data_IF_215927930664
#
_entry.id   IF_215927930664
#
_cell.length_a   1.000
_cell.length_b   1.000
_cell.length_c   1.000
_cell.angle_alpha   90.00
_cell.angle_beta   90.00
_cell.angle_gamma   90.00
#
_symmetry.space_group_name_H-M   'P 1'
#
loop_
_entity.id
_entity.type
_entity.pdbx_description
1 polymer ?
#
# COMPACT_ATOMS: atom_id res chain seq x y z
N UNK A 1 -32.12 10.17 31.90
CA UNK A 1 -31.18 10.03 30.93
C UNK A 1 -30.57 9.02 30.52
N UNK A 2 -31.76 8.24 29.65
CA UNK A 2 -30.96 6.81 28.59
C UNK A 2 -29.90 7.23 28.52
N UNK A 3 -28.95 5.91 28.38
CA UNK A 3 -27.78 5.59 28.35
C UNK A 3 -28.22 4.58 26.77
N UNK A 4 -27.66 5.23 25.34
CA UNK A 4 -27.88 4.93 24.22
C UNK A 4 -26.82 3.54 24.62
N UNK A 5 -27.72 1.93 24.75
CA UNK A 5 -26.45 0.76 24.42
C UNK A 5 -25.99 1.18 23.03
N UNK A 6 -24.90 1.45 22.40
CA UNK A 6 -24.29 1.09 21.28
C UNK A 6 -24.32 -0.71 21.13
N UNK A 7 -25.01 -0.48 20.22
CA UNK A 7 -25.09 -2.03 19.52
C UNK A 7 -23.48 -2.49 18.96
N UNK A 8 -23.44 -3.31 19.56
CA UNK A 8 -22.38 -3.99 19.43
C UNK A 8 -22.62 -4.79 18.11
N UNK A 9 -22.21 -4.21 16.61
CA UNK A 9 -22.63 -4.97 15.80
C UNK A 9 -21.50 -6.66 15.76
N UNK A 10 -22.14 -7.82 15.29
CA UNK A 10 -21.16 -8.98 15.31
C UNK A 10 -20.10 -8.53 14.50
N UNK A 11 -19.04 -8.87 15.41
CA UNK A 11 -17.03 -8.69 14.49
C UNK A 11 -16.70 -10.04 13.83
N UNK A 12 -16.80 -9.29 12.72
CA UNK A 12 -16.57 -10.77 11.52
C UNK A 12 -15.16 -10.64 12.09
N UNK A 13 -14.70 -12.73 11.68
CA UNK A 13 -13.52 -12.63 12.11
C UNK A 13 -12.73 -14.04 10.80
N UNK A 14 -11.44 -13.16 10.41
CA UNK A 14 -11.21 -14.13 8.89
C UNK A 14 -9.19 -13.85 9.50
N UNK A 15 -9.03 -15.17 9.27
CA UNK A 15 -7.38 -15.07 9.32
C UNK A 15 -6.72 -14.57 10.99
N UNK A 16 -7.82 -14.64 11.96
CA UNK A 16 -7.61 -13.86 13.18
C UNK A 16 -7.14 -12.49 13.27
N UNK A 17 -7.85 -12.03 11.83
CA UNK A 17 -8.36 -10.30 12.04
C UNK A 17 -10.09 -10.21 12.33
N UNK A 18 -9.71 -9.45 13.73
CA UNK A 18 -11.47 -9.26 14.07
C UNK A 18 -11.55 -7.68 13.25
N UNK A 19 -12.50 -7.73 12.23
CA UNK A 19 -12.97 -6.48 11.67
C UNK A 19 -14.42 -5.81 11.91
N UNK A 20 -13.90 -4.83 11.57
CA UNK A 20 -15.14 -3.87 12.43
C UNK A 20 -15.89 -3.00 11.25
N UNK A 21 -17.00 -2.43 11.26
CA UNK A 21 -17.69 -1.62 10.29
C UNK A 21 -17.55 -1.91 8.87
N UNK A 22 -17.65 -3.41 8.19
CA UNK A 22 -17.39 -3.92 7.09
C UNK A 22 -18.11 -2.82 6.24
N UNK A 23 -19.56 -2.32 6.25
CA UNK A 23 -20.14 -2.00 5.13
C UNK A 23 -19.98 -0.47 5.30
N UNK A 24 -19.40 0.01 5.84
CA UNK A 24 -18.93 1.37 5.73
C UNK A 24 -18.28 1.59 4.65
N UNK A 25 -18.48 2.48 3.69
CA UNK A 25 -18.09 3.31 2.38
C UNK A 25 -16.63 3.85 2.59
N UNK A 26 -15.29 3.55 1.79
CA UNK A 26 -14.27 4.26 1.50
C UNK A 26 -14.05 5.32 1.46
N UNK A 27 -15.27 5.85 0.32
CA UNK A 27 -15.08 7.31 0.12
C UNK A 27 -16.72 7.47 -0.12
N UNK A 28 -17.17 8.27 0.13
CA UNK A 28 -18.21 8.56 0.12
C UNK A 28 -19.23 9.05 -1.29
N UNK A 29 -20.11 8.00 -1.37
CA UNK A 29 -21.14 8.32 -2.54
C UNK A 29 -20.14 6.86 -4.06
N UNK A 30 -19.54 6.48 -3.79
CA UNK A 30 -18.83 5.50 -4.54
C UNK A 30 -19.26 4.20 -4.45
N UNK A 31 -20.01 3.69 -3.51
CA UNK A 31 -20.39 2.41 -3.10
C UNK A 31 -19.46 1.28 -2.66
N UNK A 32 -18.10 2.29 -2.59
CA UNK A 32 -17.17 1.18 -2.51
C UNK A 32 -17.30 0.80 -0.97
N UNK A 33 -17.39 -0.82 -0.75
CA UNK A 33 -17.44 -0.82 1.20
C UNK A 33 -15.56 -0.84 1.51
N UNK A 34 -15.38 -0.98 2.65
CA UNK A 34 -14.45 -1.61 3.37
C UNK A 34 -14.70 -3.31 3.31
N UNK A 35 -16.06 -3.95 2.97
CA UNK A 35 -15.91 -5.34 3.14
C UNK A 35 -15.30 -5.90 1.30
N UNK A 36 -15.59 -4.74 0.58
CA UNK A 36 -15.30 -4.90 -1.00
C UNK A 36 -13.79 -4.84 -0.92
N UNK A 37 -13.03 -3.73 0.03
CA UNK A 37 -11.70 -3.93 0.01
C UNK A 37 -11.07 -5.34 0.64
N UNK A 38 -11.48 -5.44 1.77
CA UNK A 38 -10.94 -6.70 2.33
C UNK A 38 -11.19 -8.26 1.84
N UNK A 39 -12.30 -8.29 0.97
CA UNK A 39 -12.29 -9.03 0.03
C UNK A 39 -11.34 -9.04 -1.89
N UNK A 40 -11.46 -8.26 -1.92
CA UNK A 40 -10.13 -7.96 -2.92
C UNK A 40 -9.17 -8.15 -2.57
N UNK A 41 -8.35 -7.47 -1.68
CA UNK A 41 -7.28 -8.11 -1.17
C UNK A 41 -6.91 -9.77 -0.69
N UNK A 42 -7.97 -10.20 -0.47
CA UNK A 42 -7.87 -11.73 0.06
C UNK A 42 -7.90 -12.59 -1.05
N UNK A 43 -8.24 -12.17 -2.51
CA UNK A 43 -8.81 -12.37 -3.35
C UNK A 43 -6.83 -12.25 -4.13
N UNK A 44 -6.16 -11.34 -4.08
CA UNK A 44 -5.29 -11.49 -4.65
C UNK A 44 -4.08 -11.25 -4.15
N UNK A 45 -4.32 -11.82 -2.48
CA UNK A 45 -3.12 -11.91 -1.83
C UNK A 45 -1.82 -12.65 -2.66
N UNK A 46 -2.11 -13.95 -2.68
CA UNK A 46 -0.77 -14.40 -3.95
C UNK A 46 -0.32 -14.04 -4.67
N UNK A 47 -0.84 -12.92 -5.44
CA UNK A 47 0.02 -11.60 -6.34
C UNK A 47 0.60 -10.67 -6.08
N UNK A 48 -0.12 -10.01 -4.49
CA UNK A 48 0.52 -9.01 -3.98
C UNK A 48 1.67 -9.43 -2.94
N UNK A 49 1.40 -10.46 -2.13
CA UNK A 49 2.29 -10.86 -0.91
C UNK A 49 3.82 -10.64 -1.35
N UNK A 50 3.97 -11.55 -2.47
CA UNK A 50 5.68 -11.55 -3.48
C UNK A 50 5.80 -10.02 -3.65
N UNK A 51 5.30 -9.15 -3.47
CA UNK A 51 5.77 -7.79 -4.12
C UNK A 51 6.19 -6.87 -2.75
N UNK A 52 5.30 -7.35 -1.69
CA UNK A 52 5.52 -6.74 -0.40
C UNK A 52 6.65 -7.40 0.46
N UNK A 53 7.00 -8.81 0.37
CA UNK A 53 7.73 -9.52 0.91
C UNK A 53 9.18 -8.76 1.21
N UNK A 54 9.63 -8.92 2.44
CA UNK A 54 10.53 -8.06 3.60
C UNK A 54 10.49 -6.60 3.39
N UNK A 55 10.00 -5.95 2.75
CA UNK A 55 10.19 -4.84 2.43
C UNK A 55 9.21 -3.75 3.38
N UNK A 56 10.19 -2.85 3.83
CA UNK A 56 9.42 -1.65 4.46
C UNK A 56 8.16 -1.23 4.00
N UNK A 57 7.16 -0.93 4.28
CA UNK A 57 5.94 -0.43 4.13
C UNK A 57 5.59 0.85 4.60
N UNK A 58 4.81 1.82 3.43
CA UNK A 58 4.05 2.48 3.75
C UNK A 58 2.57 2.33 3.28
N UNK A 59 2.04 2.66 3.89
CA UNK A 59 -0.16 2.85 3.46
C UNK A 59 -0.17 4.53 3.04
N UNK A 60 -1.14 4.36 2.18
CA UNK A 60 -2.27 5.11 2.15
C UNK A 60 -3.61 4.78 2.55
N UNK A 61 -3.99 5.56 3.92
CA UNK A 61 -5.45 5.06 3.96
C UNK A 61 -6.47 6.25 3.88
N UNK A 62 -7.70 5.44 3.28
CA UNK A 62 -8.86 6.19 3.15
C UNK A 62 -9.76 5.98 4.69
N UNK A 63 -9.73 7.36 5.07
CA UNK A 63 -10.70 7.88 6.30
C UNK A 63 -11.76 8.91 6.03
N UNK A 64 -13.04 8.22 6.58
CA UNK A 64 -14.29 8.95 6.43
C UNK A 64 -14.00 9.98 6.37
N UNK A 65 -14.65 10.80 5.28
CA UNK A 65 -14.98 12.42 5.38
C UNK A 65 -13.64 13.02 5.74
N UNK A 66 -12.29 12.30 5.05
CA UNK A 66 -11.16 13.49 5.22
C UNK A 66 -10.26 13.24 3.97
N UNK A 67 -9.45 13.83 3.58
CA UNK A 67 -8.00 13.83 2.58
C UNK A 67 -7.56 11.89 2.89
N UNK A 68 -6.94 11.53 2.19
CA UNK A 68 -6.25 9.85 2.48
C UNK A 68 -4.57 10.29 2.78
N UNK A 69 -4.58 9.99 3.50
CA UNK A 69 -3.46 10.23 4.04
C UNK A 69 -2.40 8.91 4.11
N UNK A 70 -0.65 9.74 3.82
CA UNK A 70 0.22 8.56 4.03
C UNK A 70 0.49 7.90 5.43
N UNK A 71 0.56 7.20 5.87
CA UNK A 71 1.05 6.42 7.31
C UNK A 71 2.28 5.44 6.97
N UNK A 72 3.12 5.89 7.39
CA UNK A 72 4.89 5.36 7.53
C UNK A 72 4.93 4.21 8.84
N UNK A 73 4.41 5.40 9.46
CA UNK A 73 5.18 4.79 10.98
C UNK A 73 3.78 3.91 11.36
N UNK A 74 3.87 2.57 11.83
CA UNK A 74 2.80 1.49 12.42
C UNK A 74 2.68 1.77 13.84
N UNK A 75 1.44 2.26 13.87
CA UNK A 75 0.82 2.70 15.25
C UNK A 75 1.06 1.60 16.65
N UNK A 76 1.67 2.44 18.10
CA UNK A 76 1.29 1.88 18.88
C UNK A 76 0.65 0.72 19.08
N UNK A 77 -0.79 1.00 19.03
CA UNK A 77 -1.80 -0.05 18.77
C UNK A 77 -1.50 -1.11 17.95
N UNK A 78 -0.98 -1.37 16.81
CA UNK A 78 -0.86 -1.93 16.09
C UNK A 78 -0.31 -3.33 16.72
N UNK A 79 -1.21 -4.73 16.46
CA UNK A 79 -0.73 -6.16 16.98
C UNK A 79 0.64 -6.48 16.82
N UNK A 80 1.28 -6.93 17.77
CA UNK A 80 2.70 -7.05 18.13
C UNK A 80 2.84 -8.31 17.14
N UNK A 81 2.28 -9.04 16.92
CA UNK A 81 2.41 -9.95 15.34
C UNK A 81 3.25 -9.15 14.49
N UNK A 82 2.62 -8.19 14.09
CA UNK A 82 2.73 -7.02 12.76
C UNK A 82 4.88 -7.03 12.90
N UNK A 83 5.54 -7.40 11.98
CA UNK A 83 6.85 -7.32 11.80
C UNK A 83 6.94 -5.72 11.51
N UNK A 84 8.07 -5.29 12.64
CA UNK A 84 7.85 -3.56 12.43
C UNK A 84 10.05 -3.55 12.05
N UNK A 85 10.22 -2.98 10.89
CA UNK A 85 10.97 -2.19 10.84
C UNK A 85 11.75 -1.37 10.91
N UNK A 86 12.66 -0.70 11.90
CA UNK A 86 13.08 0.85 12.77
C UNK A 86 14.21 1.34 11.69
N UNK A 87 13.76 2.18 10.76
CA UNK A 87 14.49 3.34 9.83
C UNK A 87 14.83 4.41 10.00
N UNK A 88 15.97 5.03 9.81
CA UNK A 88 15.84 6.43 10.06
C UNK A 88 15.30 7.24 8.82
N UNK A 89 14.55 7.71 8.90
CA UNK A 89 13.58 8.93 8.00
C UNK A 89 13.97 10.33 7.73
N UNK A 90 15.17 10.45 7.06
CA UNK A 90 15.79 12.14 6.99
C UNK A 90 14.49 12.89 7.03
N UNK A 91 13.70 12.48 5.91
CA UNK A 91 12.72 14.04 6.08
C UNK A 91 11.73 14.62 7.54
N UNK A 92 12.37 13.58 8.57
CA UNK A 92 11.43 13.80 9.84
C UNK A 92 12.41 13.93 10.77
N UNK A 93 13.91 13.35 10.20
CA UNK A 93 14.54 13.82 11.86
C UNK A 93 14.39 12.46 12.86
N UNK A 94 13.77 11.50 12.39
CA UNK A 94 13.50 10.67 13.60
C UNK A 94 13.34 9.11 12.97
N UNK A 95 13.76 7.67 13.85
CA UNK A 95 13.61 6.74 14.12
C UNK A 95 11.62 6.50 13.39
N UNK A 96 11.50 5.91 12.19
CA UNK A 96 10.27 5.26 12.12
C UNK A 96 9.76 3.95 11.79
N UNK A 97 9.39 3.56 12.31
CA UNK A 97 8.73 1.99 12.44
C UNK A 97 8.04 1.50 11.44
N UNK A 98 8.47 1.27 10.21
CA UNK A 98 7.64 0.56 9.46
C UNK A 98 7.25 -0.98 9.67
N UNK A 99 6.02 -1.01 8.95
CA UNK A 99 5.26 -2.33 8.86
C UNK A 99 6.42 -3.40 7.69
N UNK A 100 6.39 -4.31 7.71
CA UNK A 100 7.27 -5.57 6.91
C UNK A 100 5.46 -6.72 6.96
N UNK A 101 4.87 -6.90 6.00
CA UNK A 101 3.73 -7.38 4.96
C UNK A 101 4.33 -8.54 4.65
N UNK A 102 4.60 -9.51 5.37
CA UNK A 102 5.10 -11.15 4.79
C UNK A 102 3.11 -12.09 4.96
N UNK A 103 2.90 -11.31 4.79
CA UNK A 103 1.15 -12.65 5.11
C UNK A 103 -0.03 -12.23 5.25
N UNK A 104 -0.65 -13.03 4.65
CA UNK A 104 -2.04 -12.44 4.25
C UNK A 104 -3.10 -11.96 6.04
N UNK A 105 -3.11 -12.46 6.96
CA UNK A 105 -2.99 -11.49 8.71
C UNK A 105 -2.70 -10.16 8.70
N UNK A 106 -1.28 -10.45 8.29
CA UNK A 106 -0.97 -9.00 8.02
C UNK A 106 -1.65 -7.58 7.28
N UNK A 107 -2.01 -8.03 5.78
CA UNK A 107 -2.22 -7.09 4.76
C UNK A 107 -4.00 -7.16 5.05
N UNK A 108 -5.06 -8.61 5.32
CA UNK A 108 -6.28 -8.27 5.98
C UNK A 108 -6.07 -6.82 7.40
N UNK A 109 -5.40 -7.08 7.92
CA UNK A 109 -4.95 -5.99 8.75
C UNK A 109 -5.23 -4.29 8.73
N UNK A 110 -4.14 -4.34 7.75
CA UNK A 110 -4.17 -2.95 6.47
C UNK A 110 -5.38 -2.95 6.14
N UNK A 111 -6.14 -3.86 5.60
CA UNK A 111 -7.62 -3.53 4.83
C UNK A 111 -8.54 -3.09 6.17
N UNK A 112 -8.63 -3.53 7.23
CA UNK A 112 -9.20 -3.47 8.14
C UNK A 112 -8.85 -1.83 8.78
N UNK A 113 -7.70 -1.23 8.57
CA UNK A 113 -7.35 0.13 8.71
C UNK A 113 -7.48 0.82 7.30
N UNK A 114 -8.43 0.54 6.09
CA UNK A 114 -8.66 0.96 4.95
C UNK A 114 -7.54 1.50 4.35
N UNK A 115 -6.64 0.69 4.79
CA UNK A 115 -5.26 0.90 3.59
C UNK A 115 -5.58 0.58 2.02
N UNK A 116 -5.45 1.85 1.45
CA UNK A 116 -5.93 1.51 -0.40
C UNK A 116 -5.31 1.70 -0.96
N UNK A 117 -3.66 1.66 -0.98
CA UNK A 117 -2.08 1.85 -0.95
C UNK A 117 -1.44 1.43 -0.56
N UNK A 118 -0.43 0.56 -1.01
CA UNK A 118 1.22 0.06 -0.75
C UNK A 118 2.01 0.19 -1.04
N UNK A 119 2.50 1.51 -0.42
CA UNK A 119 4.25 2.05 -1.35
C UNK A 119 5.31 0.91 -0.75
N UNK A 120 5.96 0.13 -1.10
CA UNK A 120 6.98 -0.65 -0.24
C UNK A 120 8.26 -0.06 -0.91
N UNK A 121 9.83 -0.10 -0.18
CA UNK A 121 11.12 0.46 -0.58
C UNK A 121 11.17 -0.71 -1.51
N UNK A 122 12.31 0.19 -2.24
CA UNK A 122 13.07 -0.64 -3.48
C UNK A 122 14.20 -1.61 -3.11
N UNK A 123 14.48 -1.87 -1.31
CA UNK A 123 15.44 -2.66 -0.76
C UNK A 123 14.68 -3.43 -0.26
N UNK A 124 15.17 -4.64 0.29
CA UNK A 124 14.52 -5.68 1.24
C UNK A 124 15.26 -5.54 2.56
N UNK A 125 14.53 -5.71 3.88
CA UNK A 125 15.06 -5.79 5.20
C UNK A 125 16.82 -6.49 5.01
N UNK A 126 16.68 -7.79 4.21
CA UNK A 126 18.15 -8.26 4.47
C UNK A 126 19.42 -7.49 3.86
N UNK A 127 18.62 -6.86 3.00
CA UNK A 127 19.78 -5.58 2.69
C UNK A 127 19.41 -4.38 2.64
N UNK A 128 19.08 -3.24 3.16
CA UNK A 128 18.88 -1.95 3.39
C UNK A 128 20.13 -0.82 1.87
N UNK A 129 21.20 -1.67 1.77
CA UNK A 129 21.96 -0.50 0.54
C UNK A 129 22.04 -1.11 -0.93
N UNK A 130 21.12 -2.65 -0.56
CA UNK A 130 21.30 -3.16 -2.02
C UNK A 130 19.64 -2.54 -2.81
N UNK A 131 19.21 -2.00 -3.76
CA UNK A 131 18.12 -1.64 -4.03
C UNK A 131 17.92 -3.07 -5.29
N UNK A 132 16.41 -4.11 -4.98
CA UNK A 132 16.49 -4.86 -6.06
C UNK A 132 15.28 -4.41 -7.60
N UNK A 133 15.21 -3.08 -7.33
CA UNK A 133 14.61 -2.73 -8.64
C UNK A 133 15.14 -1.25 -8.66
N UNK A 134 15.27 -0.61 -10.25
CA UNK A 134 15.24 0.69 -10.51
C UNK A 134 13.78 0.90 -11.03
N UNK A 135 13.04 2.13 -10.51
CA UNK A 135 12.31 2.47 -11.27
C UNK A 135 12.04 3.65 -11.59
N UNK A 136 11.88 3.89 -13.00
CA UNK A 136 11.28 5.15 -13.46
C UNK A 136 10.33 5.98 -14.12
N UNK A 137 9.90 6.56 -12.97
CA UNK A 137 8.47 7.30 -13.27
C UNK A 137 8.55 8.39 -14.63
N UNK A 138 7.57 8.69 -15.37
CA UNK A 138 7.69 9.38 -16.64
C UNK A 138 6.18 10.14 -16.76
N UNK A 139 6.11 11.12 -16.22
CA UNK A 139 5.60 11.81 -15.84
C UNK A 139 5.69 12.91 -17.27
N UNK A 140 4.40 13.11 -18.33
CA UNK A 140 4.55 13.95 -19.52
C UNK A 140 3.84 15.39 -18.84
N UNK A 141 4.63 16.14 -19.60
CA UNK A 141 4.31 17.60 -19.63
C UNK A 141 3.18 17.89 -19.71
N UNK A 142 2.21 18.84 -18.89
CA UNK A 142 0.84 19.35 -19.22
C UNK A 142 0.48 19.64 -20.22
N UNK A 143 -0.27 18.95 -21.42
CA UNK A 143 -0.82 18.80 -22.45
C UNK A 143 -0.14 17.72 -23.62
N UNK A 144 1.37 16.83 -23.20
CA UNK A 144 1.44 16.20 -23.71
C UNK A 144 0.84 15.04 -23.95
N UNK A 145 0.26 14.43 -23.06
CA UNK A 145 -0.58 13.54 -23.17
C UNK A 145 0.69 12.17 -22.92
N UNK A 146 -0.63 10.78 -22.96
CA UNK A 146 -0.08 9.89 -22.71
C UNK A 146 1.21 9.22 -24.03
N UNK A 147 0.81 9.60 -25.17
CA UNK A 147 1.59 9.69 -26.30
C UNK A 147 3.14 9.85 -25.91
N UNK A 148 3.41 10.63 -25.29
CA UNK A 148 4.35 11.16 -25.17
C UNK A 148 5.77 10.51 -23.91
N UNK A 149 5.00 10.01 -23.43
CA UNK A 149 5.32 9.21 -21.71
C UNK A 149 5.50 7.77 -22.52
N UNK A 150 4.38 7.06 -23.65
CA UNK A 150 4.94 5.72 -24.35
C UNK A 150 6.32 6.17 -25.22
N UNK A 151 6.42 7.78 -25.74
CA UNK A 151 7.48 7.47 -27.05
C UNK A 151 8.74 7.65 -25.73
N UNK A 152 8.71 8.26 -24.58
CA UNK A 152 10.17 8.39 -23.75
C UNK A 152 9.87 6.78 -23.12
N UNK A 153 8.98 6.13 -22.68
CA UNK A 153 9.43 4.32 -22.59
C UNK A 153 10.02 3.77 -23.47
N UNK A 154 9.55 3.68 -24.46
CA UNK A 154 10.76 2.94 -26.00
C UNK A 154 12.06 3.43 -25.71
N UNK A 155 12.01 4.67 -25.85
CA UNK A 155 13.75 5.27 -25.75
C UNK A 155 14.01 4.39 -24.02
N UNK A 156 13.88 4.60 -23.27
CA UNK A 156 14.35 4.31 -22.11
C UNK A 156 14.43 2.77 -22.08
N UNK A 157 13.97 1.92 -22.70
CA UNK A 157 13.65 0.77 -22.85
C UNK A 157 14.76 0.06 -23.45
N UNK A 158 15.45 0.95 -24.27
CA UNK A 158 17.11 1.05 -25.07
C UNK A 158 17.97 0.29 -23.97
N UNK A 159 18.40 0.95 -23.40
CA UNK A 159 19.34 1.10 -21.92
C UNK A 159 19.08 -0.14 -20.95
N UNK A 160 18.45 -0.55 -20.02
CA UNK A 160 17.83 -1.89 -19.65
C UNK A 160 18.50 -2.89 -20.58
N UNK A 161 17.90 -3.08 -21.92
CA UNK A 161 18.00 -3.79 -22.91
C UNK A 161 19.74 -4.49 -23.26
N UNK A 162 20.49 -3.18 -23.21
CA UNK A 162 21.93 -2.81 -23.76
C UNK A 162 22.41 -3.46 -22.28
N UNK A 163 21.99 -3.19 -21.22
CA UNK A 163 22.94 -4.03 -20.04
C UNK A 163 22.23 -5.45 -19.53
N UNK A 164 21.36 -5.85 -20.48
CA UNK A 164 21.13 -7.03 -20.14
C UNK A 164 20.04 -7.14 -19.16
N UNK A 165 19.37 -6.12 -18.78
CA UNK A 165 18.52 -5.91 -17.70
C UNK A 165 16.61 -6.21 -18.29
N UNK A 166 16.21 -7.67 -17.36
CA UNK A 166 14.46 -7.22 -17.40
C UNK A 166 14.00 -5.92 -16.95
N UNK A 167 13.13 -5.46 -18.59
CA UNK A 167 12.67 -4.26 -18.11
C UNK A 167 11.03 -4.76 -17.86
N UNK A 168 9.92 -3.84 -17.37
CA UNK A 168 8.74 -3.84 -17.76
C UNK A 168 8.33 -2.86 -17.59
N UNK A 169 6.86 -2.12 -18.04
CA UNK A 169 6.57 -0.84 -18.46
C UNK A 169 4.84 -1.69 -17.89
N UNK A 170 4.07 -0.18 -17.19
CA UNK A 170 3.62 -0.20 -16.68
C UNK A 170 2.85 0.83 -16.65
N UNK A 171 1.21 1.89 -17.04
CA UNK A 171 0.69 2.78 -16.33
C UNK A 171 -0.13 2.66 -15.23
N UNK A 172 0.02 3.91 -14.78
CA UNK A 172 0.05 4.01 -13.17
C UNK A 172 -1.62 4.12 -13.15
N UNK A 173 -2.27 4.73 -14.16
CA UNK A 173 -4.07 5.10 -13.97
C UNK A 173 -3.79 6.73 -13.63
N UNK A 174 -2.92 7.27 -13.15
CA UNK A 174 -3.43 8.52 -12.56
C UNK A 174 -2.86 9.49 -13.94
N UNK A 175 -1.92 9.98 -14.14
CA UNK A 175 -1.46 10.62 -15.25
C UNK A 175 -0.36 10.69 -16.16
N UNK A 176 0.51 9.53 -15.11
CA UNK A 176 1.25 8.80 -15.87
C UNK A 176 1.33 7.58 -16.11
#
# INVERSE_FOLDING_TARGET
RAAMARSSEPKEERHGVSFSSLDTELAAGTGVTKRALVDYLEGVADRILPALEDRPLSVIRSTRGQQPFMQKNLPDHAPDWIERAPMWAESSQRTVDYAVCNDLRTLLWFANQRAVEYHVTLVRLADLDAPTHLVIDLDPPEGAGFAAAAAAAHRMHEAPDALGLPAAVKSSGAQG
#
